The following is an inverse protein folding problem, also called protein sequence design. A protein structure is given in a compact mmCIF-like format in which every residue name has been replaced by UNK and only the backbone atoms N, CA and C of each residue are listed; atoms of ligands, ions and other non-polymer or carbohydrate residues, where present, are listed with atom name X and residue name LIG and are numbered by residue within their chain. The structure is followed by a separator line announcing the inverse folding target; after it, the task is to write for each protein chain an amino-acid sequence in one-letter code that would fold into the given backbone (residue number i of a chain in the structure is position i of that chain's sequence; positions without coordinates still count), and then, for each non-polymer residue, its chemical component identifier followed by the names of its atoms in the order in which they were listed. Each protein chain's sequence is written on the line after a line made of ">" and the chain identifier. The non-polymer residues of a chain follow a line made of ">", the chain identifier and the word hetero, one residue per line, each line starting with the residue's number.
data_IF_311986161824
#
_entry.id   IF_311986161824
#
_cell.length_a   1.000
_cell.length_b   1.000
_cell.length_c   1.000
_cell.angle_alpha   90.00
_cell.angle_beta   90.00
_cell.angle_gamma   90.00
#
_symmetry.space_group_name_H-M   'P 1'
#
loop_
_entity.id
_entity.type
_entity.pdbx_description
1 polymer ?
#
# COMPACT_ATOMS: atom_id res chain seq x y z
N UNK A 1 -32.09 36.41 -35.52
CA UNK A 1 -31.75 37.86 -35.08
C UNK A 1 -29.96 38.21 -35.66
N UNK A 2 -30.00 38.93 -36.43
CA UNK A 2 -29.09 39.46 -37.44
C UNK A 2 -27.95 39.99 -36.59
N UNK A 3 -26.85 39.99 -35.96
CA UNK A 3 -25.95 41.28 -35.52
C UNK A 3 -25.52 41.55 -36.93
N UNK A 4 -24.93 42.83 -36.71
CA UNK A 4 -24.57 44.33 -38.00
C UNK A 4 -22.96 43.70 -37.99
N UNK A 5 -22.29 43.53 -39.13
CA UNK A 5 -20.95 44.10 -40.01
C UNK A 5 -20.43 45.36 -39.97
N UNK A 6 -19.23 45.00 -38.86
CA UNK A 6 -18.47 46.65 -38.81
C UNK A 6 -17.34 46.45 -39.85
N UNK A 7 -17.07 47.52 -40.75
CA UNK A 7 -16.00 47.78 -42.11
C UNK A 7 -14.16 47.99 -41.33
N UNK A 8 -13.58 47.24 -41.48
CA UNK A 8 -11.98 47.75 -41.54
C UNK A 8 -11.56 48.76 -41.98
N UNK A 9 -11.09 49.56 -41.72
CA UNK A 9 -9.95 51.08 -42.43
C UNK A 9 -8.85 49.84 -42.96
N UNK A 10 -9.02 50.27 -43.92
CA UNK A 10 -7.22 50.46 -44.66
C UNK A 10 -6.69 51.23 -44.20
N UNK A 11 -5.35 50.93 -44.21
CA UNK A 11 -4.23 52.31 -44.67
C UNK A 11 -2.89 52.01 -44.85
N UNK A 12 -2.22 52.19 -45.78
CA UNK A 12 -1.11 51.67 -46.98
C UNK A 12 0.28 52.30 -46.22
N UNK A 13 1.55 51.21 -46.01
CA UNK A 13 2.46 51.46 -45.98
C UNK A 13 3.88 52.50 -46.66
N UNK A 14 5.18 52.68 -46.50
CA UNK A 14 6.39 53.37 -46.06
C UNK A 14 6.92 54.00 -46.62
N UNK A 15 7.93 54.90 -46.02
CA UNK A 15 9.17 53.98 -46.16
C UNK A 15 10.27 54.39 -44.87
N UNK A 16 11.26 53.23 -45.01
CA UNK A 16 12.74 53.62 -44.24
C UNK A 16 13.83 54.34 -44.57
N UNK A 17 15.10 55.06 -45.10
CA UNK A 17 16.34 53.92 -43.42
C UNK A 17 17.23 55.18 -42.90
N UNK A 18 17.81 54.93 -41.66
CA UNK A 18 19.47 54.91 -41.56
C UNK A 18 20.20 56.41 -40.76
N UNK A 19 21.37 56.08 -40.27
CA UNK A 19 22.10 55.06 -39.51
C UNK A 19 22.68 55.71 -38.44
N UNK A 20 23.48 54.75 -37.93
CA UNK A 20 24.63 54.05 -37.12
C UNK A 20 25.56 55.02 -35.79
N UNK A 21 25.53 54.51 -35.29
CA UNK A 21 27.07 54.35 -33.97
C UNK A 21 27.24 53.20 -33.16
N UNK A 22 27.80 52.26 -33.35
CA UNK A 22 29.71 52.17 -33.25
C UNK A 22 30.04 52.56 -31.93
N UNK A 23 30.61 51.53 -30.92
CA UNK A 23 32.10 51.45 -30.21
C UNK A 23 31.83 50.48 -29.47
N UNK A 24 33.33 49.42 -30.33
CA UNK A 24 33.95 49.43 -29.92
C UNK A 24 34.27 49.18 -28.41
N UNK A 25 34.56 48.01 -28.11
CA UNK A 25 35.72 47.14 -26.83
C UNK A 25 36.86 47.41 -27.14
N UNK A 26 37.10 47.46 -25.36
CA UNK A 26 39.17 46.40 -25.37
C UNK A 26 38.72 45.59 -24.23
N UNK A 27 39.68 44.51 -24.38
CA UNK A 27 39.70 43.82 -23.76
C UNK A 27 40.53 43.89 -22.44
N UNK A 28 40.43 42.91 -21.60
CA UNK A 28 41.64 42.33 -20.38
C UNK A 28 41.23 43.02 -18.91
N UNK A 29 40.79 42.41 -18.27
CA UNK A 29 41.33 41.91 -16.88
C UNK A 29 40.70 40.75 -15.98
N UNK A 30 41.14 39.81 -15.40
CA UNK A 30 40.58 38.78 -14.82
C UNK A 30 39.85 38.16 -13.81
N UNK A 31 39.14 37.53 -13.92
CA UNK A 31 38.58 36.74 -12.79
C UNK A 31 39.29 36.64 -11.58
N UNK A 32 38.81 36.87 -9.95
CA UNK A 32 39.02 36.69 -8.85
C UNK A 32 38.71 35.37 -8.49
N UNK A 33 39.57 34.30 -8.58
CA UNK A 33 39.06 33.19 -7.80
C UNK A 33 40.57 32.29 -7.09
N UNK A 34 40.80 31.77 -6.04
CA UNK A 34 40.07 32.20 -4.58
C UNK A 34 41.22 31.97 -3.37
N UNK A 35 40.68 32.90 -2.62
CA UNK A 35 41.88 33.38 -1.29
C UNK A 35 41.77 31.91 -0.59
N UNK A 36 42.79 30.64 -0.84
CA UNK A 36 42.90 30.33 0.32
C UNK A 36 43.61 30.53 1.61
N UNK A 37 42.99 30.52 2.92
CA UNK A 37 44.18 30.54 4.08
C UNK A 37 44.32 28.79 4.69
N UNK A 38 45.76 29.25 5.12
CA UNK A 38 46.10 28.35 5.71
C UNK A 38 45.19 27.61 7.20
N UNK A 39 44.95 26.99 7.15
CA UNK A 39 44.18 25.96 8.62
C UNK A 39 44.38 24.45 7.97
N UNK A 40 45.52 23.84 8.69
CA UNK A 40 45.16 22.12 8.74
C UNK A 40 44.38 21.65 9.23
N UNK A 41 43.69 20.61 9.16
CA UNK A 41 43.66 19.47 9.50
C UNK A 41 42.79 18.33 8.84
N UNK A 42 43.36 17.49 8.48
CA UNK A 42 43.49 16.38 7.67
C UNK A 42 42.81 15.27 8.47
N UNK A 43 41.63 15.38 8.15
CA UNK A 43 40.67 13.86 8.92
C UNK A 43 40.28 12.74 7.75
N UNK A 44 41.01 12.40 7.51
CA UNK A 44 41.44 10.89 6.43
C UNK A 44 39.72 10.41 6.96
N UNK A 45 39.23 9.20 6.13
CA UNK A 45 37.83 9.03 6.04
C UNK A 45 38.50 7.44 6.45
N UNK A 46 37.75 7.18 7.55
CA UNK A 46 37.93 5.30 8.09
C UNK A 46 36.60 4.67 7.29
N UNK A 47 37.52 3.76 6.19
CA UNK A 47 36.16 3.03 5.74
C UNK A 47 36.02 1.91 6.58
N UNK A 48 34.76 1.80 7.47
CA UNK A 48 34.26 0.25 8.17
C UNK A 48 33.47 -0.12 7.07
N UNK A 49 34.37 -1.12 6.62
CA UNK A 49 33.36 -2.36 5.71
C UNK A 49 33.45 -3.30 6.96
N UNK A 50 31.68 -3.90 7.06
CA UNK A 50 32.11 -5.02 7.80
C UNK A 50 31.86 -6.27 6.98
N UNK A 51 33.15 -6.87 7.19
CA UNK A 51 33.15 -8.37 6.52
C UNK A 51 32.78 -9.18 7.60
N UNK A 52 31.83 -9.86 7.05
CA UNK A 52 31.15 -10.99 7.52
C UNK A 52 31.92 -12.09 6.88
N UNK A 53 32.87 -12.99 7.61
CA UNK A 53 33.77 -14.02 7.82
C UNK A 53 32.55 -15.15 7.64
N UNK A 54 32.91 -16.38 6.89
CA UNK A 54 31.84 -17.15 7.04
C UNK A 54 32.61 -18.34 8.06
N UNK A 55 31.80 -18.46 8.97
CA UNK A 55 31.83 -19.82 9.73
C UNK A 55 31.52 -21.06 9.46
N UNK A 56 32.27 -22.10 8.73
CA UNK A 56 32.20 -23.26 8.55
C UNK A 56 33.23 -24.27 9.06
N UNK A 57 32.82 -25.16 9.82
CA UNK A 57 33.02 -26.03 10.57
C UNK A 57 32.36 -26.41 11.52
N UNK A 58 31.78 -28.07 11.68
CA UNK A 58 32.17 -29.20 11.45
C UNK A 58 31.10 -30.36 11.60
N UNK A 59 31.33 -30.93 10.23
CA UNK A 59 30.51 -32.21 10.47
C UNK A 59 30.55 -33.20 11.88
N UNK A 60 29.87 -33.87 12.37
CA UNK A 60 29.76 -34.87 12.48
C UNK A 60 28.71 -35.75 11.83
N UNK A 61 29.28 -36.65 11.51
CA UNK A 61 28.83 -38.04 10.62
C UNK A 61 28.51 -39.00 12.17
N UNK A 62 27.45 -39.60 12.04
CA UNK A 62 27.69 -40.89 12.41
C UNK A 62 26.05 -41.71 11.59
N UNK A 63 26.43 -42.04 10.15
CA UNK A 63 25.61 -43.56 9.78
C UNK A 63 26.03 -44.64 10.46
N UNK A 64 25.52 -45.34 10.39
CA UNK A 64 24.84 -46.73 10.55
C UNK A 64 24.35 -47.56 10.24
N UNK A 65 24.60 -47.96 8.95
CA UNK A 65 23.31 -49.13 8.58
C UNK A 65 23.96 -50.28 8.67
N UNK A 66 23.05 -51.20 9.81
CA UNK A 66 23.46 -52.85 9.39
C UNK A 66 21.77 -53.08 9.02
N UNK A 67 21.78 -53.77 7.98
CA UNK A 67 20.72 -54.95 7.81
C UNK A 67 21.45 -55.90 8.07
N UNK A 68 21.14 -56.98 9.11
CA UNK A 68 21.07 -58.59 9.12
C UNK A 68 19.88 -59.12 9.04
N UNK A 69 19.41 -59.73 8.20
CA UNK A 69 18.36 -60.69 8.69
C UNK A 69 18.60 -62.28 9.94
N UNK A 70 17.67 -62.35 11.11
CA UNK A 70 16.98 -63.60 11.05
C UNK A 70 15.61 -63.87 11.97
N UNK A 71 15.07 -64.50 10.97
CA UNK A 71 13.87 -64.87 11.88
C UNK A 71 13.59 -65.85 12.88
N UNK A 72 12.93 -65.42 14.37
CA UNK A 72 12.30 -66.57 15.23
C UNK A 72 11.05 -66.33 15.98
N UNK A 73 9.75 -66.86 15.61
CA UNK A 73 8.73 -66.86 16.03
C UNK A 73 8.82 -67.26 17.72
N UNK A 74 7.87 -66.19 18.47
CA UNK A 74 7.44 -66.65 19.79
C UNK A 74 6.30 -65.46 20.75
N UNK A 75 5.39 -65.69 20.50
CA UNK A 75 4.14 -65.64 21.11
C UNK A 75 4.20 -64.13 22.23
N UNK A 76 3.13 -63.84 22.30
CA UNK A 76 2.44 -62.78 24.06
C UNK A 76 2.80 -61.84 24.44
N UNK A 77 2.29 -60.73 24.69
CA UNK A 77 1.75 -60.44 25.75
C UNK A 77 1.10 -58.96 25.74
N UNK A 78 -0.27 -58.62 26.18
CA UNK A 78 -0.90 -57.35 26.28
C UNK A 78 -0.29 -56.17 26.55
N UNK A 79 -0.58 -55.28 25.82
CA UNK A 79 -0.43 -53.62 26.77
C UNK A 79 -1.30 -52.59 25.39
N UNK A 80 -3.01 -52.77 25.73
CA UNK A 80 -3.10 -51.40 25.18
C UNK A 80 -2.82 -50.11 26.05
N UNK A 81 -2.16 -49.34 25.56
CA UNK A 81 -1.62 -48.00 26.12
C UNK A 81 -1.96 -46.62 25.15
N UNK A 82 -3.51 -46.30 25.85
CA UNK A 82 -4.26 -45.16 25.55
C UNK A 82 -3.15 -43.88 24.87
N UNK A 83 -3.06 -43.61 23.89
CA UNK A 83 -2.41 -42.14 23.64
C UNK A 83 -3.50 -41.26 24.48
N UNK A 84 -2.64 -39.99 25.53
CA UNK A 84 -3.89 -38.88 25.64
C UNK A 84 -3.70 -37.99 24.47
N UNK A 85 -5.09 -37.83 24.41
CA UNK A 85 -5.38 -36.49 23.30
C UNK A 85 -5.10 -35.43 23.96
N UNK A 86 -3.77 -34.97 23.91
CA UNK A 86 -2.60 -33.66 24.28
C UNK A 86 -2.18 -32.94 23.12
N UNK A 87 -2.53 -33.29 21.83
CA UNK A 87 -2.20 -32.90 21.16
C UNK A 87 -2.94 -31.66 20.01
N UNK A 88 -4.43 -31.80 20.64
CA UNK A 88 -5.70 -30.51 19.98
C UNK A 88 -5.78 -29.18 20.30
N UNK A 89 -5.06 -29.30 21.68
CA UNK A 89 -4.89 -28.01 22.29
C UNK A 89 -3.79 -27.06 22.02
N UNK A 90 -2.62 -27.55 21.67
CA UNK A 90 -1.34 -27.04 21.15
C UNK A 90 -1.27 -26.27 19.88
N UNK A 91 -2.18 -26.51 18.68
CA UNK A 91 -2.58 -25.90 17.43
C UNK A 91 -3.38 -24.89 17.78
N UNK A 92 -4.18 -24.80 18.94
CA UNK A 92 -4.92 -23.62 18.94
C UNK A 92 -4.54 -22.49 19.33
N UNK A 93 -3.54 -22.81 20.08
CA UNK A 93 -2.09 -21.83 21.17
C UNK A 93 -1.42 -21.10 20.12
N UNK A 94 -0.73 -21.72 18.98
CA UNK A 94 -0.22 -21.19 18.31
C UNK A 94 -0.66 -20.51 16.76
N UNK A 95 -2.25 -20.99 16.71
CA UNK A 95 -2.94 -20.17 15.40
C UNK A 95 -3.79 -19.36 16.55
N UNK A 96 -4.08 -19.11 18.15
CA UNK A 96 -4.17 -17.79 18.28
C UNK A 96 -3.14 -16.81 18.42
N UNK A 97 -1.92 -16.77 18.82
CA UNK A 97 -0.69 -16.39 19.00
C UNK A 97 -0.39 -15.73 17.74
N UNK A 98 -0.45 -16.56 16.48
CA UNK A 98 0.12 -16.11 15.21
C UNK A 98 -0.83 -16.33 14.17
N UNK A 99 -2.29 -16.11 14.35
CA UNK A 99 -2.98 -16.11 13.36
C UNK A 99 -3.52 -14.76 13.79
N UNK A 100 -2.90 -13.57 13.79
CA UNK A 100 -3.00 -12.09 14.04
C UNK A 100 -3.26 -11.94 12.11
N UNK A 101 -4.10 -12.97 11.32
CA UNK A 101 -4.66 -12.08 10.42
C UNK A 101 -5.43 -11.26 11.29
N UNK A 102 -5.05 -9.84 10.89
CA UNK A 102 -6.12 -8.68 11.20
C UNK A 102 -7.10 -8.72 10.30
N UNK A 103 -8.07 -9.20 11.47
CA UNK A 103 -9.60 -9.41 10.65
C UNK A 103 -10.17 -8.12 9.97
N UNK A 104 -10.10 -8.45 8.66
CA UNK A 104 -9.81 -7.39 7.63
C UNK A 104 -10.94 -6.58 8.06
N UNK A 105 -11.04 -5.00 8.15
CA UNK A 105 -11.92 -4.34 8.97
C UNK A 105 -12.94 -4.54 7.23
N UNK A 106 -13.98 -5.05 7.21
CA UNK A 106 -15.17 -5.26 6.00
C UNK A 106 -14.83 -3.82 5.37
N UNK A 107 -14.57 -2.83 5.61
CA UNK A 107 -13.96 -1.69 4.74
C UNK A 107 -13.01 -1.58 4.47
N UNK A 108 -12.19 -2.25 4.41
CA UNK A 108 -10.57 -2.38 3.48
C UNK A 108 -11.06 -2.89 2.31
N UNK A 109 -12.09 -4.00 2.22
CA UNK A 109 -12.52 -4.19 0.66
C UNK A 109 -13.14 -3.22 -0.50
N UNK A 110 -13.29 -2.54 0.17
CA UNK A 110 -14.02 -1.58 -0.48
C UNK A 110 -13.00 0.12 -0.95
N UNK A 111 -12.37 -0.35 0.37
CA UNK A 111 -10.68 0.80 0.31
C UNK A 111 -10.13 0.53 -0.76
N UNK A 112 -9.72 -0.87 -0.50
CA UNK A 112 -8.83 -2.45 -1.42
C UNK A 112 -9.29 -1.55 -2.99
N UNK A 113 -10.39 -1.49 -3.65
CA UNK A 113 -11.14 -1.58 -4.71
C UNK A 113 -11.33 0.02 -5.27
N UNK A 114 -10.84 1.17 -4.19
CA UNK A 114 -11.65 2.34 -4.43
C UNK A 114 -10.65 2.77 -5.50
N UNK A 115 -11.08 3.63 -6.78
CA UNK A 115 -10.46 4.42 -7.42
C UNK A 115 -9.33 5.49 -7.46
N UNK A 116 -8.05 4.82 -8.50
CA UNK A 116 -7.29 5.76 -7.67
C UNK A 116 -7.50 7.12 -9.16
N UNK A 117 -7.41 8.70 -8.99
CA UNK A 117 -7.16 9.09 -10.42
C UNK A 117 -5.72 9.53 -10.86
N UNK A 118 -5.11 9.57 -11.94
CA UNK A 118 -3.95 9.97 -12.28
C UNK A 118 -4.10 10.60 -13.38
N UNK A 119 -4.12 12.47 -13.37
CA UNK A 119 -4.01 13.12 -14.36
C UNK A 119 -2.57 13.23 -15.00
N UNK A 120 -2.08 13.43 -15.83
CA UNK A 120 -0.69 13.27 -16.41
C UNK A 120 -0.51 14.52 -17.67
N UNK A 121 0.32 15.57 -17.39
CA UNK A 121 0.23 16.52 -18.92
C UNK A 121 1.79 16.32 -19.05
N UNK A 122 2.22 16.29 -20.70
CA UNK A 122 3.44 16.09 -21.02
C UNK A 122 3.54 16.61 -22.15
N UNK A 123 4.96 17.36 -22.48
CA UNK A 123 4.91 18.05 -23.95
C UNK A 123 5.90 16.73 -24.91
N UNK A 124 5.71 15.55 -24.83
CA UNK A 124 6.41 14.71 -25.40
C UNK A 124 5.37 13.98 -26.47
N UNK A 125 5.18 13.83 -27.63
CA UNK A 125 4.42 13.30 -28.35
C UNK A 125 3.72 11.58 -28.07
N UNK A 126 4.91 10.92 -28.01
CA UNK A 126 4.84 9.56 -27.87
C UNK A 126 4.08 9.02 -26.62
N UNK A 127 3.00 8.24 -26.56
CA UNK A 127 2.28 8.19 -25.46
C UNK A 127 1.87 6.98 -25.51
N UNK A 128 1.76 5.91 -26.41
CA UNK A 128 0.88 4.35 -26.30
C UNK A 128 1.63 3.60 -25.49
N UNK A 129 2.85 3.23 -25.68
CA UNK A 129 3.70 1.94 -24.94
C UNK A 129 3.69 2.46 -23.75
N UNK A 130 3.80 3.82 -23.13
CA UNK A 130 3.85 4.36 -22.01
C UNK A 130 2.57 4.28 -20.67
N UNK A 131 1.54 4.30 -21.05
CA UNK A 131 0.07 4.37 -20.70
C UNK A 131 -0.28 2.95 -19.99
N UNK A 132 -0.06 1.87 -21.03
CA UNK A 132 0.01 0.94 -20.53
C UNK A 132 0.95 0.34 -18.76
N UNK A 133 2.18 0.54 -19.28
CA UNK A 133 3.45 0.69 -18.40
C UNK A 133 2.80 0.95 -17.27
N UNK A 134 2.62 2.59 -17.60
CA UNK A 134 2.18 3.15 -15.80
C UNK A 134 0.55 2.90 -15.56
N UNK A 135 -0.25 2.49 -16.18
CA UNK A 135 -1.02 1.82 -15.02
C UNK A 135 -0.78 0.76 -14.37
N UNK A 136 -0.06 -0.55 -15.04
CA UNK A 136 -0.04 -1.38 -14.39
C UNK A 136 1.24 -0.92 -12.97
N UNK A 137 2.14 0.26 -13.34
CA UNK A 137 2.53 0.39 -12.51
C UNK A 137 2.24 1.01 -11.17
N UNK A 138 1.08 2.05 -11.39
CA UNK A 138 0.06 2.73 -10.25
C UNK A 138 -0.87 1.16 -9.45
N UNK A 139 -1.39 0.71 -10.27
CA UNK A 139 -1.75 -1.02 -9.85
C UNK A 139 -1.32 -1.02 -8.70
N UNK A 140 0.39 -1.83 -8.76
CA UNK A 140 1.10 -2.23 -7.93
C UNK A 140 1.54 -1.48 -6.58
N UNK A 141 1.45 -0.05 -6.91
CA UNK A 141 2.00 1.29 -5.91
C UNK A 141 0.94 1.21 -4.81
N UNK A 142 -0.51 1.58 -5.38
CA UNK A 142 -1.75 1.55 -4.67
C UNK A 142 -2.28 0.52 -4.41
N UNK A 143 -1.45 -1.00 -4.27
CA UNK A 143 -2.05 -2.06 -4.42
C UNK A 143 -3.92 -2.13 -4.59
N UNK A 144 -3.86 -1.71 -5.85
CA UNK A 144 -5.53 -1.59 -6.58
C UNK A 144 -5.20 -2.39 -7.75
N UNK A 145 -6.67 -2.94 -8.06
CA UNK A 145 -6.56 -3.98 -8.75
C UNK A 145 -6.70 -2.80 -10.23
N UNK A 146 -6.20 -3.34 -11.79
CA UNK A 146 -5.96 -2.60 -12.84
C UNK A 146 -7.25 -1.35 -12.98
N UNK A 147 -8.41 -2.28 -12.97
CA UNK A 147 -9.43 -1.66 -13.28
C UNK A 147 -10.29 -0.66 -12.36
N UNK A 148 -9.56 -0.50 -11.07
CA UNK A 148 -9.51 0.42 -10.47
C UNK A 148 -8.38 1.95 -10.71
N UNK A 149 -7.59 1.75 -11.91
CA UNK A 149 -6.90 2.56 -11.81
C UNK A 149 -7.50 3.62 -13.39
N UNK A 150 -7.36 4.94 -12.98
CA UNK A 150 -7.94 5.58 -13.79
C UNK A 150 -6.86 6.98 -14.13
N UNK A 151 -6.70 6.86 -15.65
CA UNK A 151 -5.76 7.57 -15.79
C UNK A 151 -6.16 8.74 -17.23
N UNK A 152 -5.87 9.74 -16.91
CA UNK A 152 -6.19 10.52 -17.99
C UNK A 152 -4.87 11.49 -18.66
N UNK A 153 -4.13 11.02 -19.89
CA UNK A 153 -3.57 12.19 -20.26
C UNK A 153 -3.40 12.84 -21.39
N UNK A 154 -2.77 13.86 -21.04
CA UNK A 154 -2.77 15.17 -22.03
C UNK A 154 -0.79 15.27 -22.74
N UNK A 155 -0.64 14.48 -24.04
CA UNK A 155 0.43 14.73 -24.36
C UNK A 155 0.55 15.63 -25.34
N UNK A 156 1.93 15.80 -26.17
CA UNK A 156 1.93 16.88 -27.57
C UNK A 156 1.59 18.49 -26.55
N UNK A 157 1.22 18.66 -25.20
CA UNK A 157 0.81 19.88 -25.16
C UNK A 157 1.93 21.04 -24.59
N UNK A 158 1.90 22.24 -25.27
CA UNK A 158 2.62 23.17 -24.45
C UNK A 158 3.15 23.52 -22.91
N UNK A 159 3.99 23.00 -22.27
CA UNK A 159 4.35 23.00 -20.97
C UNK A 159 6.06 23.63 -21.08
N UNK A 160 6.09 24.23 -20.13
CA UNK A 160 7.57 25.27 -20.12
C UNK A 160 7.87 25.00 -18.67
N UNK A 161 9.30 24.41 -18.18
CA UNK A 161 9.33 24.06 -16.79
C UNK A 161 11.02 24.82 -16.59
N UNK A 162 10.52 25.55 -16.01
CA UNK A 162 12.03 26.55 -15.27
C UNK A 162 12.78 27.63 -16.53
N UNK A 163 11.79 27.75 -17.26
CA UNK A 163 12.30 28.50 -18.10
C UNK A 163 12.16 28.37 -20.05
N UNK A 164 12.15 26.68 -19.99
CA UNK A 164 12.83 25.68 -20.79
C UNK A 164 11.40 24.76 -21.33
N UNK A 165 11.99 24.75 -22.66
CA UNK A 165 10.94 23.83 -23.80
C UNK A 165 10.93 22.27 -23.65
N UNK A 166 12.62 22.08 -23.02
CA UNK A 166 12.58 20.50 -22.88
C UNK A 166 11.42 19.45 -22.02
N UNK A 167 11.61 17.93 -22.38
CA UNK A 167 10.64 17.49 -22.30
C UNK A 167 10.10 17.69 -20.53
N UNK A 168 9.36 17.41 -20.28
CA UNK A 168 8.41 17.92 -18.52
C UNK A 168 7.38 17.28 -18.52
N UNK A 169 6.77 16.89 -17.47
CA UNK A 169 5.58 16.80 -17.16
C UNK A 169 5.41 16.92 -15.80
N UNK A 170 4.02 17.03 -15.39
CA UNK A 170 3.31 17.18 -14.37
C UNK A 170 2.44 16.11 -14.07
N UNK A 171 2.28 15.55 -12.91
CA UNK A 171 1.46 14.53 -12.59
C UNK A 171 0.79 14.74 -11.21
N UNK A 172 -0.29 14.75 -11.16
CA UNK A 172 -1.77 14.34 -10.14
C UNK A 172 -2.00 13.24 -9.54
N UNK A 173 -1.66 12.85 -8.83
CA UNK A 173 -2.18 11.75 -7.95
C UNK A 173 -3.65 11.88 -6.93
N UNK A 174 -5.06 11.63 -7.27
CA UNK A 174 -5.83 11.67 -6.31
C UNK A 174 -6.21 9.81 -5.76
N UNK A 175 -6.55 9.95 -4.93
CA UNK A 175 -6.39 8.76 -4.08
C UNK A 175 -6.78 8.78 -2.46
N UNK A 176 -7.41 8.00 -1.60
CA UNK A 176 -8.01 8.39 -0.27
C UNK A 176 -6.83 8.20 0.50
N UNK A 177 -6.91 9.38 1.46
CA UNK A 177 -6.55 10.15 1.62
C UNK A 177 -5.58 9.13 2.72
N UNK A 178 -6.00 7.91 3.14
CA UNK A 178 -4.61 7.03 4.24
C UNK A 178 -3.64 6.83 2.87
N UNK A 179 -3.52 6.66 1.60
CA UNK A 179 -2.91 6.44 0.59
C UNK A 179 -2.08 7.85 0.36
N UNK A 180 -2.24 8.35 0.84
CA UNK A 180 -1.60 9.95 0.55
C UNK A 180 -1.17 10.40 1.75
N UNK A 181 0.01 9.67 2.31
CA UNK A 181 0.57 9.74 3.68
C UNK A 181 2.19 10.27 3.00
N UNK A 182 2.45 11.26 3.68
CA UNK A 182 3.95 11.91 3.61
C UNK A 182 5.12 11.13 3.29
N UNK A 183 5.12 10.12 4.33
CA UNK A 183 6.29 9.04 4.39
C UNK A 183 5.91 7.88 2.78
N UNK A 184 4.86 7.81 2.56
CA UNK A 184 4.23 7.06 1.22
C UNK A 184 4.97 8.32 0.20
N UNK A 185 4.13 9.39 -0.08
CA UNK A 185 4.75 10.14 -1.40
C UNK A 185 6.20 10.43 -1.31
N UNK A 186 6.76 10.82 -0.53
CA UNK A 186 7.92 10.63 -0.74
C UNK A 186 8.38 9.19 -1.41
N UNK A 187 8.04 8.52 -0.99
CA UNK A 187 8.77 6.75 -1.84
C UNK A 187 8.15 6.75 -3.24
N UNK A 188 7.04 7.09 -3.26
CA UNK A 188 6.36 7.88 -4.78
C UNK A 188 6.68 8.28 -5.00
N UNK A 189 7.18 9.45 -4.75
CA UNK A 189 7.82 10.16 -6.19
C UNK A 189 9.45 9.89 -6.61
N UNK A 190 10.02 9.31 -5.95
CA UNK A 190 11.23 8.61 -6.12
C UNK A 190 10.98 7.49 -7.18
N UNK A 191 9.51 6.62 -6.88
CA UNK A 191 10.05 5.58 -7.93
C UNK A 191 9.30 6.03 -9.05
N UNK A 192 8.01 6.88 -8.72
CA UNK A 192 7.25 7.32 -10.24
C UNK A 192 8.45 8.26 -11.28
N UNK A 193 9.14 9.37 -10.31
CA UNK A 193 10.32 9.74 -11.36
C UNK A 193 11.06 9.02 -12.37
N UNK A 194 11.49 7.79 -11.52
CA UNK A 194 12.14 6.98 -12.32
C UNK A 194 11.97 6.00 -13.57
N UNK A 195 10.56 5.88 -13.21
CA UNK A 195 9.68 5.02 -13.99
C UNK A 195 9.70 6.00 -15.29
N UNK A 196 9.53 7.49 -15.17
CA UNK A 196 9.00 8.43 -15.94
C UNK A 196 10.56 8.57 -16.68
N UNK A 197 11.96 8.74 -15.76
CA UNK A 197 12.76 8.58 -16.47
C UNK A 197 13.27 7.30 -17.37
N UNK A 198 12.74 6.31 -17.45
CA UNK A 198 12.80 5.05 -17.96
C UNK A 198 12.12 5.28 -19.29
N UNK A 199 11.05 5.34 -19.25
CA UNK A 199 9.96 5.41 -19.99
C UNK A 199 10.19 6.65 -21.04
N UNK A 200 10.20 7.66 -20.63
CA UNK A 200 10.24 9.32 -21.08
C UNK A 200 11.12 9.85 -21.44
N UNK A 201 12.22 9.05 -20.97
CA UNK A 201 13.90 9.97 -20.82
C UNK A 201 13.47 11.25 -20.04
N UNK A 202 12.63 11.63 -19.02
CA UNK A 202 12.50 12.34 -18.60
C UNK A 202 13.37 12.92 -17.38
N UNK A 203 14.18 13.81 -16.79
CA UNK A 203 15.08 13.44 -15.76
C UNK A 203 13.84 14.16 -14.24
N UNK A 204 14.34 13.54 -13.08
CA UNK A 204 13.42 13.49 -11.79
C UNK A 204 13.36 15.48 -11.50
N UNK A 205 14.05 15.87 -12.32
CA UNK A 205 14.39 17.47 -12.52
C UNK A 205 13.36 18.06 -13.34
N UNK A 206 12.55 17.87 -14.21
CA UNK A 206 11.66 18.24 -14.85
C UNK A 206 10.58 17.38 -14.73
N UNK A 207 10.50 17.22 -13.79
CA UNK A 207 8.88 16.22 -13.46
C UNK A 207 8.34 16.77 -11.88
N UNK A 208 6.85 17.35 -12.13
CA UNK A 208 6.49 17.66 -10.79
C UNK A 208 5.41 16.90 -10.28
N UNK A 209 5.08 15.97 -9.24
CA UNK A 209 3.75 15.24 -8.61
C UNK A 209 3.68 16.13 -7.75
N UNK A 210 2.01 15.98 -7.74
CA UNK A 210 1.08 16.51 -6.74
C UNK A 210 0.34 15.13 -5.95
N UNK A 211 0.30 15.49 -5.10
CA UNK A 211 -0.75 14.10 -4.72
C UNK A 211 -2.14 14.97 -3.88
N UNK A 212 -3.27 14.66 -3.74
CA UNK A 212 -3.73 15.09 -3.53
C UNK A 212 -5.48 14.28 -2.76
N UNK A 213 -5.48 13.81 -1.71
CA UNK A 213 -6.02 13.27 -0.60
C UNK A 213 -7.39 13.67 -1.02
N UNK A 214 -8.15 12.31 -1.34
CA UNK A 214 -9.65 12.02 -1.71
C UNK A 214 -10.22 11.77 -0.16
N UNK A 215 -11.43 12.40 0.37
CA UNK A 215 -12.33 12.07 1.46
C UNK A 215 -12.97 11.04 1.15
N UNK A 216 -13.78 10.13 2.05
CA UNK A 216 -14.37 8.76 1.42
C UNK A 216 -15.96 9.45 1.09
N UNK A 217 -15.99 10.72 2.08
CA UNK A 217 -17.18 10.83 1.66
C UNK A 217 -17.76 12.17 0.92
N UNK A 218 -16.29 12.38 -0.14
CA UNK A 218 -16.61 13.51 -1.28
C UNK A 218 -15.96 12.89 -2.50
N UNK A 219 -16.29 11.01 -2.58
CA UNK A 219 -15.35 10.39 -3.49
C UNK A 219 -16.90 9.42 -4.04
N UNK A 220 -17.14 9.88 -5.46
CA UNK A 220 -18.23 9.08 -5.73
C UNK A 220 -17.76 8.07 -6.78
N UNK A 221 -18.32 6.82 -6.42
CA UNK A 221 -17.97 5.66 -7.21
C UNK A 221 -19.53 4.44 -6.56
N UNK A 222 -19.66 3.54 -8.27
CA UNK A 222 -20.74 2.30 -8.00
C UNK A 222 -22.02 2.84 -7.56
N UNK A 223 -22.12 4.40 -7.77
CA UNK A 223 -23.82 5.52 -7.50
C UNK A 223 -23.92 5.46 -6.32
N UNK A 224 -22.49 5.62 -5.28
CA UNK A 224 -22.90 5.94 -4.19
C UNK A 224 -21.48 6.21 -3.71
N UNK A 225 -21.17 7.33 -2.31
CA UNK A 225 -19.89 7.78 -1.91
C UNK A 225 -18.98 6.54 -1.44
N UNK A 226 -17.87 6.51 -1.37
CA UNK A 226 -17.10 5.44 -0.87
C UNK A 226 -17.22 5.28 0.87
N UNK A 227 -17.59 6.55 1.45
CA UNK A 227 -18.05 6.06 2.75
C UNK A 227 -19.64 5.67 3.02
N UNK A 228 -20.19 6.15 2.02
CA UNK A 228 -21.45 5.32 2.18
C UNK A 228 -21.41 3.35 1.88
N UNK A 229 -21.07 3.27 0.38
CA UNK A 229 -19.87 1.97 0.45
C UNK A 229 -19.50 0.81 1.75
N UNK A 230 -18.79 1.82 2.35
CA UNK A 230 -17.84 1.15 3.74
C UNK A 230 -19.17 1.06 4.61
N UNK A 231 -19.85 1.88 4.74
CA UNK A 231 -21.01 2.20 6.18
C UNK A 231 -22.13 0.42 5.81
N UNK A 232 -21.90 0.34 4.34
CA UNK A 232 -23.50 -1.10 4.19
C UNK A 232 -23.04 -1.71 4.25
N UNK A 233 -21.26 -2.45 4.12
CA UNK A 233 -20.94 -3.65 4.17
C UNK A 233 -19.98 -3.34 6.10
N UNK A 234 -19.74 -2.45 6.52
CA UNK A 234 -20.01 -2.60 7.85
C UNK A 234 -21.21 -3.30 8.11
N UNK A 235 -22.41 -2.40 7.95
CA UNK A 235 -24.09 -3.18 8.58
C UNK A 235 -24.19 -4.35 8.53
N UNK A 236 -23.59 -4.77 7.29
CA UNK A 236 -24.38 -6.20 6.77
C UNK A 236 -22.71 -7.03 7.68
N UNK A 237 -21.76 -6.70 7.60
CA UNK A 237 -21.23 -7.29 8.35
C UNK A 237 -21.91 -8.07 10.09
N UNK A 238 -21.90 -6.82 10.45
CA UNK A 238 -22.68 -6.83 11.93
C UNK A 238 -23.88 -7.57 11.62
N UNK A 239 -24.58 -7.17 11.10
CA UNK A 239 -26.01 -8.14 10.51
C UNK A 239 -25.83 -9.34 10.54
N UNK A 240 -24.65 -9.78 9.91
CA UNK A 240 -24.18 -11.25 9.52
C UNK A 240 -23.47 -12.09 10.74
N UNK A 241 -22.81 -11.15 11.71
CA UNK A 241 -22.59 -11.87 12.94
C UNK A 241 -23.63 -11.75 14.35
N UNK A 242 -24.29 -10.89 14.32
CA UNK A 242 -25.35 -10.95 14.87
C UNK A 242 -26.33 -12.38 15.07
N UNK A 243 -26.72 -12.53 13.70
CA UNK A 243 -27.61 -13.72 13.18
C UNK A 243 -26.46 -15.42 13.61
N UNK A 244 -25.08 -15.16 13.43
CA UNK A 244 -24.70 -16.08 14.01
C UNK A 244 -24.58 -16.19 15.39
N UNK A 245 -24.32 -15.08 16.34
CA UNK A 245 -24.59 -15.00 17.71
C UNK A 245 -26.03 -15.59 17.96
N UNK A 246 -27.18 -15.41 17.70
CA UNK A 246 -28.16 -15.93 17.79
C UNK A 246 -28.44 -17.45 17.88
N UNK A 247 -27.55 -17.85 16.46
CA UNK A 247 -28.04 -19.32 16.67
C UNK A 247 -26.99 -20.15 17.58
N UNK A 248 -26.62 -19.71 18.76
CA UNK A 248 -25.83 -20.39 19.74
C UNK A 248 -26.79 -20.56 20.92
N UNK A 249 -27.55 -21.06 20.82
CA UNK A 249 -28.91 -21.82 21.62
C UNK A 249 -28.27 -21.58 23.10
N UNK A 250 -29.52 -21.49 23.91
CA UNK A 250 -29.28 -21.06 25.24
C UNK A 250 -28.30 -21.87 26.29
N UNK A 251 -27.83 -21.23 27.36
CA UNK A 251 -27.32 -22.48 28.04
C UNK A 251 -28.50 -23.39 28.96
N UNK A 252 -28.52 -24.20 29.10
CA UNK A 252 -29.63 -25.00 29.84
C UNK A 252 -29.52 -24.56 31.04
N UNK A 253 -30.48 -23.67 32.08
CA UNK A 253 -30.86 -23.69 32.89
C UNK A 253 -30.70 -25.36 34.12
N UNK A 254 -30.06 -25.57 34.45
CA UNK A 254 -30.15 -27.27 34.91
C UNK A 254 -31.16 -26.34 36.04
N UNK A 255 -32.44 -27.11 36.26
CA UNK A 255 -33.29 -27.17 37.51
C UNK A 255 -33.04 -28.16 38.09
N UNK A 256 -31.99 -28.14 39.26
CA UNK A 256 -32.76 -28.87 40.46
C UNK A 256 -33.70 -29.40 40.55
N UNK A 257 -34.89 -30.06 40.21
CA UNK A 257 -36.00 -31.04 41.21
C UNK A 257 -35.30 -30.95 42.59
N UNK A 258 -35.60 -30.61 43.65
CA UNK A 258 -35.18 -31.03 45.00
C UNK A 258 -35.92 -32.09 45.55
N UNK A 259 -35.70 -32.97 44.84
CA UNK A 259 -35.93 -34.39 46.03
C UNK A 259 -35.34 -34.18 47.36
N UNK A 260 -36.53 -34.34 48.43
CA UNK A 260 -36.65 -34.91 49.87
C UNK A 260 -37.24 -33.99 50.30
N UNK A 261 -38.68 -34.12 51.20
CA UNK A 261 -38.32 -35.49 52.16
C UNK A 261 -39.76 -35.68 52.18
N UNK A 262 -40.14 -37.08 52.08
CA UNK A 262 -40.92 -37.86 53.24
C UNK A 262 -40.65 -38.14 54.48
N UNK A 263 -41.05 -37.24 55.10
CA UNK A 263 -40.98 -37.55 56.42
C UNK A 263 -41.51 -38.33 57.33
N UNK A 264 -41.27 -39.61 57.48
CA UNK A 264 -41.81 -40.78 58.63
C UNK A 264 -43.04 -40.61 59.07
N UNK A 265 -43.87 -41.70 58.40
CA UNK A 265 -45.27 -42.11 59.10
C UNK A 265 -44.88 -43.40 59.94
N UNK A 266 -45.44 -43.35 61.04
CA UNK A 266 -44.79 -44.56 61.96
C UNK A 266 -43.68 -43.91 63.31
N UNK A 267 -44.06 -43.81 64.57
CA UNK A 267 -43.62 -44.10 65.91
C UNK A 267 -44.38 -42.43 66.73
N UNK A 268 -45.54 -43.34 67.51
CA UNK A 268 -46.24 -42.38 68.81
C UNK A 268 -47.10 -42.04 68.72
N UNK A 269 -48.01 -41.98 69.09
CA UNK A 269 -48.86 -42.08 70.13
C UNK A 269 -48.71 -40.75 71.38
N UNK A 270 -49.83 -40.06 71.16
CA UNK A 270 -50.09 -39.58 72.66
C UNK A 270 -51.19 -39.28 72.97
N UNK A 271 -52.28 -39.73 73.99
CA UNK A 271 -53.46 -40.29 74.81
C UNK A 271 -54.23 -38.59 74.67
N UNK A 272 -55.19 -38.58 74.62
CA UNK A 272 -56.45 -37.69 75.24
C UNK A 272 -57.98 -38.11 74.73
N UNK A 273 -58.51 -38.26 76.07
CA UNK A 273 -59.73 -38.93 76.38
C UNK A 273 -59.96 -40.19 76.02
#
# INVERSE_FOLDING_TARGET
>A
MALPYIPSRTSTKPPNPKPRQKQETPASAPAPTPRLLPGERRVKPRLSKPSLDPVLESDQRLSSDVEQIVTVDAAKVTRKQSLPILTRKRSDFFEEAFGSKHAQDPGDRIRNESPVLVEIKTNIEDEFTFITELSEYLSLRYNRPASSIVMTVQHGICIQFGGGSDPCYTMTIEALARDVQTTTNKRNIALFQRHMKQALRIPPSKGFLRFVPLAEDCAGWKGNTLAGHITGVIEEAQAMMERRGSLRAPRRRSSKVSLLYRYVEEAGFDQHE
#
